data_IF_300044877581
#
_entry.id   IF_300044877581
#
_cell.length_a   1.000
_cell.length_b   1.000
_cell.length_c   1.000
_cell.angle_alpha   90.00
_cell.angle_beta   90.00
_cell.angle_gamma   90.00
#
_symmetry.space_group_name_H-M   'P 1'
#
loop_
_entity.id
_entity.type
_entity.pdbx_description
1 polymer ?
#
# COMPACT_ATOMS: atom_id res chain seq x y z
N UNK A 1 -34.12 4.48 5.59
CA UNK A 1 -33.71 2.68 5.79
C UNK A 1 -33.72 2.50 7.48
N UNK A 2 -34.46 1.48 7.57
CA UNK A 2 -33.74 0.86 9.14
C UNK A 2 -32.24 0.18 9.42
N UNK A 3 -31.54 0.98 9.35
CA UNK A 3 -30.02 0.62 9.96
C UNK A 3 -29.66 -0.63 10.74
N UNK A 4 -30.93 -1.28 11.19
CA UNK A 4 -30.56 -1.92 12.46
C UNK A 4 -30.38 -3.49 12.03
N UNK A 5 -30.15 -3.84 10.94
CA UNK A 5 -29.07 -4.84 9.63
C UNK A 5 -27.75 -5.21 10.96
N UNK A 6 -27.28 -4.50 11.67
CA UNK A 6 -25.96 -4.70 12.32
C UNK A 6 -25.87 -5.59 13.66
N UNK A 7 -27.23 -5.25 13.87
CA UNK A 7 -27.78 -5.30 15.94
C UNK A 7 -27.00 -4.06 16.79
N UNK A 8 -27.56 -4.00 17.89
CA UNK A 8 -26.98 -3.24 18.63
C UNK A 8 -25.97 -3.73 19.62
N UNK A 9 -25.37 -4.32 19.52
CA UNK A 9 -23.78 -4.78 19.76
C UNK A 9 -22.55 -3.76 19.79
N UNK A 10 -22.97 -3.04 20.73
CA UNK A 10 -21.72 -1.80 20.76
C UNK A 10 -20.35 -2.26 21.33
N UNK A 11 -20.22 -3.37 21.73
CA UNK A 11 -19.06 -4.10 22.60
C UNK A 11 -18.32 -4.77 21.66
N UNK A 12 -19.01 -5.19 20.30
CA UNK A 12 -18.68 -5.74 19.32
C UNK A 12 -18.12 -4.51 18.42
N UNK A 13 -18.59 -3.26 17.82
CA UNK A 13 -18.02 -2.07 17.30
C UNK A 13 -16.86 -1.78 17.94
N UNK A 14 -16.88 -1.39 19.12
CA UNK A 14 -15.87 -0.93 20.07
C UNK A 14 -14.39 -1.90 20.28
N UNK A 15 -14.75 -3.16 20.07
CA UNK A 15 -13.82 -4.26 20.42
C UNK A 15 -12.59 -4.21 19.09
N UNK A 16 -13.67 -3.73 18.05
CA UNK A 16 -13.38 -4.07 16.22
C UNK A 16 -12.19 -2.87 16.50
N UNK A 17 -13.21 -1.35 16.54
CA UNK A 17 -12.63 -0.48 16.36
C UNK A 17 -11.07 -0.41 17.31
N UNK A 18 -11.04 -1.00 18.48
CA UNK A 18 -9.55 -0.96 19.17
C UNK A 18 -8.54 -1.52 18.97
N UNK A 19 -8.93 -2.97 18.28
CA UNK A 19 -8.30 -3.91 16.85
C UNK A 19 -7.37 -3.19 15.51
N UNK A 20 -8.58 -2.51 15.19
CA UNK A 20 -7.97 -1.36 14.10
C UNK A 20 -7.07 -0.28 14.61
N UNK A 21 -7.42 0.67 15.48
CA UNK A 21 -6.58 1.70 15.86
C UNK A 21 -5.16 0.70 16.49
N UNK A 22 -5.21 -0.50 17.33
CA UNK A 22 -3.56 -0.81 17.50
C UNK A 22 -3.38 -1.52 15.82
N UNK A 23 -3.56 -1.87 15.12
CA UNK A 23 -3.54 -2.30 13.91
C UNK A 23 -3.28 -0.94 13.28
N UNK A 24 -3.25 0.37 13.25
CA UNK A 24 -3.63 1.50 12.80
C UNK A 24 -1.89 1.83 13.17
N UNK A 25 -1.31 1.78 14.43
CA UNK A 25 -0.64 1.93 15.16
C UNK A 25 0.79 1.47 15.02
N UNK A 26 0.81 -0.12 14.48
CA UNK A 26 1.45 -0.84 14.30
C UNK A 26 1.84 -0.65 12.99
N UNK A 27 1.07 -0.25 12.09
CA UNK A 27 1.61 -0.32 10.54
C UNK A 27 1.85 1.13 10.46
N UNK A 28 1.56 2.24 10.88
CA UNK A 28 1.89 3.69 11.10
C UNK A 28 3.62 3.69 11.12
N UNK A 29 3.76 2.44 12.75
CA UNK A 29 5.18 2.61 12.89
C UNK A 29 6.14 1.83 12.06
N UNK A 30 5.73 1.00 11.38
CA UNK A 30 6.12 0.37 10.50
C UNK A 30 6.50 1.05 9.42
N UNK A 31 5.67 2.05 8.54
CA UNK A 31 5.40 3.53 7.93
C UNK A 31 6.53 4.16 7.81
N UNK A 32 6.80 4.27 8.87
CA UNK A 32 7.69 5.35 9.61
C UNK A 32 9.03 4.63 9.83
N UNK A 33 9.04 3.70 9.49
CA UNK A 33 10.62 2.90 9.42
C UNK A 33 11.21 2.34 8.15
N UNK A 34 10.02 2.33 7.09
CA UNK A 34 10.02 2.42 5.79
C UNK A 34 10.07 3.45 5.31
N UNK A 35 9.56 4.58 5.44
CA UNK A 35 9.87 6.09 5.05
C UNK A 35 11.58 6.53 5.30
N UNK A 36 12.13 6.02 6.60
CA UNK A 36 13.19 6.56 6.81
C UNK A 36 14.21 5.07 6.22
N UNK A 37 14.24 3.79 5.75
CA UNK A 37 15.04 3.56 5.02
C UNK A 37 15.16 3.91 3.56
N UNK A 38 13.91 4.36 3.09
CA UNK A 38 14.13 4.71 1.78
C UNK A 38 14.43 6.17 1.56
N UNK A 39 14.88 6.88 2.76
CA UNK A 39 15.39 8.12 2.68
C UNK A 39 17.15 8.05 3.30
N UNK A 40 16.93 6.95 3.84
CA UNK A 40 18.73 6.58 4.12
C UNK A 40 19.44 6.42 2.06
N UNK A 41 18.46 5.95 1.48
CA UNK A 41 19.60 5.69 -0.04
C UNK A 41 19.89 7.27 -0.90
N UNK A 42 20.71 6.37 -1.81
CA UNK A 42 20.95 7.69 -2.38
C UNK A 42 20.15 7.54 -3.54
N UNK A 43 19.62 8.92 -3.95
CA UNK A 43 18.66 9.13 -5.20
C UNK A 43 19.19 8.44 -6.58
N UNK A 44 19.00 7.82 -7.74
CA UNK A 44 19.04 7.98 -9.00
C UNK A 44 19.04 8.95 -9.66
N UNK A 45 19.99 9.52 -10.20
CA UNK A 45 19.21 10.57 -11.25
C UNK A 45 18.62 10.32 -12.12
N UNK A 46 17.91 9.18 -12.61
CA UNK A 46 16.86 8.61 -13.37
C UNK A 46 15.17 8.79 -12.80
N UNK A 47 15.64 8.95 -11.48
CA UNK A 47 14.21 9.05 -10.52
C UNK A 47 13.98 10.44 -10.86
N UNK A 48 14.29 11.48 -11.41
CA UNK A 48 13.63 12.52 -11.42
C UNK A 48 13.03 12.73 -12.66
N UNK A 49 13.33 12.31 -13.69
CA UNK A 49 11.77 11.86 -14.85
C UNK A 49 10.27 12.04 -14.50
N UNK A 50 10.04 12.60 -14.39
CA UNK A 50 8.19 12.38 -14.54
C UNK A 50 7.69 11.49 -15.83
N UNK A 51 7.51 10.42 -14.97
CA UNK A 51 7.21 9.22 -15.31
C UNK A 51 7.82 7.94 -15.80
N UNK A 52 9.12 8.52 -15.62
CA UNK A 52 10.21 7.43 -16.24
C UNK A 52 9.59 6.17 -15.31
N UNK A 53 9.74 6.05 -14.07
CA UNK A 53 8.83 5.20 -13.73
C UNK A 53 7.95 4.18 -14.50
N UNK A 54 6.77 4.70 -14.88
CA UNK A 54 5.78 4.05 -15.94
C UNK A 54 6.32 3.60 -17.10
N UNK A 55 7.21 4.31 -17.57
CA UNK A 55 8.06 4.14 -18.75
C UNK A 55 9.47 2.79 -18.72
N UNK A 56 9.70 2.86 -17.51
CA UNK A 56 10.78 1.46 -17.57
C UNK A 56 9.75 0.55 -17.04
N UNK A 57 8.87 0.21 -16.48
CA UNK A 57 8.24 -0.39 -16.14
C UNK A 57 6.95 -1.14 -17.42
N UNK A 58 6.65 -0.59 -18.11
CA UNK A 58 5.98 -0.71 -19.32
C UNK A 58 7.02 -1.37 -20.74
N UNK A 59 8.26 -0.89 -20.49
CA UNK A 59 9.53 -1.46 -21.07
C UNK A 59 9.92 -2.85 -20.69
N UNK A 60 9.95 -2.46 -19.37
CA UNK A 60 9.99 -4.46 -18.20
C UNK A 60 9.06 -5.26 -18.76
N UNK A 61 7.81 -4.73 -19.06
CA UNK A 61 6.37 -5.76 -19.20
C UNK A 61 6.78 -6.35 -20.55
N UNK A 62 7.02 -5.63 -21.89
CA UNK A 62 6.93 -5.50 -23.36
C UNK A 62 8.11 -6.59 -23.56
N UNK A 63 9.37 -6.71 -22.63
CA UNK A 63 10.66 -7.37 -22.86
C UNK A 63 11.28 -5.98 -23.86
N UNK A 64 11.59 -4.95 -23.74
CA UNK A 64 12.14 -4.09 -24.80
C UNK A 64 13.36 -4.44 -24.13
N UNK A 65 14.48 -3.90 -24.97
CA UNK A 65 16.00 -3.21 -24.72
C UNK A 65 15.70 -2.43 -23.33
N UNK A 66 16.44 -2.82 -22.40
CA UNK A 66 16.35 -1.78 -20.92
C UNK A 66 17.93 -1.25 -20.90
N UNK A 67 18.22 0.04 -20.99
CA UNK A 67 19.44 0.49 -20.58
C UNK A 67 20.03 -0.18 -19.68
N UNK A 68 21.14 0.11 -19.05
CA UNK A 68 22.09 -0.78 -17.63
C UNK A 68 21.50 0.18 -16.56
N UNK A 69 21.00 1.36 -16.57
CA UNK A 69 20.31 2.39 -15.84
C UNK A 69 18.71 2.51 -15.62
N UNK A 70 17.73 1.83 -16.21
CA UNK A 70 16.98 1.30 -16.57
C UNK A 70 16.56 0.17 -15.66
N UNK A 71 17.51 -0.88 -16.24
CA UNK A 71 17.34 -2.28 -15.21
C UNK A 71 17.74 -1.77 -14.01
N UNK A 72 18.87 -1.23 -13.45
CA UNK A 72 19.30 -1.01 -12.02
C UNK A 72 18.23 -0.18 -11.47
N UNK A 73 17.55 1.30 -11.78
CA UNK A 73 16.35 1.55 -12.03
C UNK A 73 15.39 0.79 -11.24
N UNK A 74 14.91 -0.83 -12.20
CA UNK A 74 13.65 -1.45 -12.17
C UNK A 74 14.32 -2.07 -10.97
N UNK A 75 15.56 -2.93 -11.04
CA UNK A 75 15.39 -3.66 -9.90
C UNK A 75 15.40 -3.55 -8.28
N UNK A 76 16.17 -1.92 -8.61
CA UNK A 76 15.77 -1.37 -7.12
C UNK A 76 14.34 -1.65 -6.59
N UNK A 77 13.51 -0.52 -7.48
CA UNK A 77 12.15 -0.46 -7.27
C UNK A 77 11.37 -2.05 -7.06
N UNK A 78 11.41 -3.08 -7.90
CA UNK A 78 10.90 -4.07 -7.06
C UNK A 78 11.46 -4.67 -6.33
N UNK A 79 13.01 -4.59 -5.81
CA UNK A 79 13.32 -5.17 -4.50
C UNK A 79 12.89 -4.68 -3.18
N UNK A 80 12.73 -2.67 -3.19
CA UNK A 80 11.55 -1.96 -2.03
C UNK A 80 10.78 -2.63 -2.20
N UNK A 81 9.83 -3.01 -3.38
CA UNK A 81 8.45 -3.43 -3.35
C UNK A 81 8.48 -5.01 -2.70
N UNK A 82 9.22 -5.55 -2.48
CA UNK A 82 9.59 -6.77 -2.27
C UNK A 82 9.43 -6.94 -0.68
N UNK A 83 10.25 -6.01 -0.07
CA UNK A 83 10.24 -5.48 1.28
C UNK A 83 9.10 -6.36 2.38
N UNK A 84 8.70 -6.32 2.77
CA UNK A 84 7.13 -6.61 3.70
C UNK A 84 6.86 -4.70 4.48
N UNK A 85 7.90 -4.41 4.84
CA UNK A 85 7.45 -2.45 5.12
C UNK A 85 6.68 -2.07 4.21
N UNK A 86 6.84 -2.59 2.58
CA UNK A 86 5.84 -2.17 1.82
C UNK A 86 4.65 -1.84 2.02
N UNK A 87 3.95 -3.12 2.68
CA UNK A 87 2.87 -3.42 2.75
C UNK A 87 2.19 -2.36 4.13
N UNK A 88 2.80 -2.23 4.68
CA UNK A 88 2.64 -0.84 5.47
C UNK A 88 1.63 0.26 5.25
N UNK A 89 2.08 0.54 4.46
CA UNK A 89 1.18 1.91 3.47
C UNK A 89 0.24 1.30 3.46
N UNK A 90 -0.58 0.07 2.76
CA UNK A 90 -1.73 0.08 2.39
C UNK A 90 -2.46 -1.08 4.09
N UNK A 91 -1.83 -1.14 4.81
CA UNK A 91 -2.17 -1.62 5.70
C UNK A 91 -2.59 -0.66 6.51
N UNK A 92 -2.01 0.32 7.08
CA UNK A 92 -2.16 2.31 7.61
C UNK A 92 -3.44 2.58 7.00
N UNK A 93 -3.45 2.50 6.00
CA UNK A 93 -5.05 3.31 5.00
C UNK A 93 -6.12 1.97 4.80
N UNK A 94 -5.95 1.33 5.18
CA UNK A 94 -7.06 0.14 5.34
C UNK A 94 -7.40 0.40 7.15
N UNK A 95 -6.14 0.27 7.94
CA UNK A 95 -7.01 0.16 9.33
C UNK A 95 -7.24 1.55 9.64
N UNK A 96 -6.83 2.48 8.93
CA UNK A 96 -7.71 3.92 9.32
C UNK A 96 -8.90 3.92 8.53
N UNK A 97 -9.02 3.37 7.63
CA UNK A 97 -10.87 3.09 6.88
C UNK A 97 -11.59 2.15 8.10
N UNK A 98 -10.85 1.19 8.35
CA UNK A 98 -11.94 0.58 10.00
C UNK A 98 -11.88 1.15 11.06
N UNK A 99 -11.11 1.94 11.21
CA UNK A 99 -11.10 2.89 12.59
C UNK A 99 -12.18 3.95 12.33
N UNK A 100 -12.66 4.33 11.05
CA UNK A 100 -12.93 5.58 11.37
C UNK A 100 -14.89 4.83 10.81
N UNK A 101 -15.06 3.79 10.14
CA UNK A 101 -15.73 2.75 10.14
C UNK A 101 -16.51 2.12 11.55
N UNK A 102 -15.80 2.16 12.04
CA UNK A 102 -16.56 0.89 13.36
C UNK A 102 -16.14 1.94 14.17
N UNK A 103 -15.43 3.15 14.42
CA UNK A 103 -15.28 3.66 15.63
C UNK A 103 -16.56 4.99 15.08
N UNK A 104 -16.98 5.31 14.68
CA UNK A 104 -17.91 6.48 14.52
C UNK A 104 -18.98 6.84 15.70
N UNK A 105 -19.16 7.46 16.17
CA UNK A 105 -19.60 7.68 17.71
C UNK A 105 -21.16 7.98 17.29
N UNK A 106 -21.56 7.65 16.02
CA UNK A 106 -23.13 7.43 15.87
C UNK A 106 -23.70 6.45 16.75
N UNK A 107 -22.44 5.20 15.58
CA UNK A 107 -22.98 3.39 16.45
C UNK A 107 -22.93 3.42 17.80
N UNK A 108 -22.07 4.34 18.38
CA UNK A 108 -21.63 3.81 19.58
C UNK A 108 -22.06 4.82 20.76
N UNK A 109 -22.91 5.66 20.16
CA UNK A 109 -24.03 6.57 21.55
C UNK A 109 -25.35 6.65 21.01
N UNK A 110 -25.32 5.29 20.29
CA UNK A 110 -26.88 4.75 19.83
C UNK A 110 -27.70 5.90 19.08
N UNK A 111 -27.00 6.57 18.09
CA UNK A 111 -27.62 7.62 17.49
C UNK A 111 -27.69 6.90 15.98
N UNK A 112 -28.75 7.32 15.02
CA UNK A 112 -29.38 6.84 13.45
C UNK A 112 -28.06 6.65 12.69
N UNK A 113 -27.51 5.70 12.53
CA UNK A 113 -25.97 5.75 11.50
C UNK A 113 -26.52 6.16 10.40
N UNK A 114 -25.48 7.74 9.90
CA UNK A 114 -25.23 8.20 8.72
C UNK A 114 -24.64 7.76 7.32
N UNK A 115 -24.92 7.71 5.93
CA UNK A 115 -24.28 7.05 5.19
C UNK A 115 -22.67 8.00 5.19
N UNK A 116 -22.32 9.10 6.12
CA UNK A 116 -20.94 9.18 6.26
C UNK A 116 -20.13 8.44 7.09
N UNK A 117 -20.40 7.71 7.76
CA UNK A 117 -19.95 6.64 8.21
C UNK A 117 -19.07 5.83 7.55
N UNK A 118 -19.94 5.41 6.06
CA UNK A 118 -19.44 4.72 4.97
C UNK A 118 -18.30 5.28 4.50
N UNK A 119 -17.63 6.24 4.25
CA UNK A 119 -16.57 7.25 4.18
C UNK A 119 -15.04 6.65 4.27
N UNK A 120 -15.50 5.85 4.93
CA UNK A 120 -13.92 5.26 5.79
C UNK A 120 -13.30 3.93 4.48
N UNK A 121 -14.76 3.61 3.71
CA UNK A 121 -14.96 2.10 2.97
C UNK A 121 -13.86 2.33 1.30
N UNK A 122 -14.04 3.76 1.28
CA UNK A 122 -13.37 4.59 -0.04
C UNK A 122 -12.05 4.19 0.13
N UNK A 123 -11.13 4.68 1.01
CA UNK A 123 -9.69 4.29 1.13
C UNK A 123 -9.53 2.79 1.80
N UNK A 124 -10.15 1.73 2.12
CA UNK A 124 -10.18 0.52 2.31
C UNK A 124 -10.16 0.15 0.67
N UNK A 125 -10.61 0.59 -0.30
CA UNK A 125 -10.50 -0.04 -1.51
C UNK A 125 -9.18 0.51 -2.03
N UNK A 126 -8.93 1.69 -1.57
CA UNK A 126 -7.58 2.44 -2.21
C UNK A 126 -6.34 1.09 -1.69
N UNK A 127 -6.52 1.15 -0.42
CA UNK A 127 -5.48 -0.10 0.02
C UNK A 127 -5.58 -0.96 -0.32
N UNK A 128 -6.74 -1.78 -0.83
CA UNK A 128 -7.01 -3.25 -1.57
C UNK A 128 -5.96 -3.20 -2.75
N UNK A 129 -6.40 -1.85 -3.83
CA UNK A 129 -5.94 -1.63 -5.22
C UNK A 129 -4.02 -1.61 -5.22
N UNK A 130 -3.58 -0.90 -3.78
CA UNK A 130 -2.61 -0.71 -4.04
C UNK A 130 -2.22 -1.69 -3.35
N UNK A 131 -2.54 -2.75 -2.59
CA UNK A 131 -2.02 -3.94 -2.61
C UNK A 131 -1.32 -4.98 -3.78
N UNK A 132 -2.69 -4.92 -4.63
CA UNK A 132 -2.95 -5.71 -5.83
C UNK A 132 -2.09 -4.76 -6.94
N UNK A 133 -1.46 -3.97 -6.65
CA UNK A 133 -0.55 -2.96 -7.38
C UNK A 133 0.94 -3.24 -7.50
N UNK A 134 1.39 -3.81 -5.71
CA UNK A 134 2.85 -3.95 -5.22
C UNK A 134 2.58 -5.45 -5.30
N UNK A 135 1.44 -6.31 -5.55
CA UNK A 135 1.97 -7.84 -5.62
C UNK A 135 2.05 -7.99 -7.04
N UNK A 136 1.66 -7.12 -8.09
CA UNK A 136 1.78 -7.10 -9.71
C UNK A 136 3.07 -7.11 -9.74
N UNK A 137 3.82 -5.90 -9.08
CA UNK A 137 5.15 -5.53 -9.60
C UNK A 137 6.21 -6.89 -8.40
N UNK A 138 5.97 -7.37 -7.66
CA UNK A 138 6.47 -8.00 -7.00
C UNK A 138 6.80 -9.10 -8.64
N UNK A 139 5.77 -9.44 -8.71
CA UNK A 139 6.14 -10.83 -10.13
C UNK A 139 6.86 -9.99 -11.38
N UNK A 140 6.94 -8.70 -11.25
CA UNK A 140 8.03 -9.17 -12.44
C UNK A 140 8.98 -8.85 -12.33
N UNK A 141 9.71 -9.58 -10.88
CA UNK A 141 11.27 -9.92 -10.94
C UNK A 141 11.65 -11.03 -11.37
N UNK A 142 10.59 -11.89 -11.75
CA UNK A 142 10.46 -13.18 -13.19
C UNK A 142 11.12 -12.46 -14.47
N UNK A 143 10.68 -11.32 -15.12
CA UNK A 143 11.10 -10.72 -16.08
C UNK A 143 12.52 -9.87 -16.00
N UNK A 144 13.26 -9.75 -14.85
CA UNK A 144 14.42 -9.43 -14.40
C UNK A 144 15.55 -10.16 -15.11
N UNK A 145 16.47 -9.73 -16.10
CA UNK A 145 17.69 -10.81 -16.44
C UNK A 145 18.04 -11.16 -15.32
N UNK A 146 18.90 -12.55 -14.75
CA UNK A 146 20.17 -13.00 -14.28
C UNK A 146 21.21 -11.60 -14.19
N UNK A 147 21.94 -11.48 -13.41
CA UNK A 147 23.16 -10.35 -13.29
C UNK A 147 24.11 -10.53 -14.03
N UNK A 148 23.85 -11.85 -14.92
CA UNK A 148 25.13 -12.42 -15.72
C UNK A 148 25.19 -12.33 -17.50
N UNK A 149 24.34 -11.93 -17.81
CA UNK A 149 24.48 -11.55 -19.22
C UNK A 149 24.50 -9.90 -19.86
N UNK A 150 24.32 -8.96 -19.13
CA UNK A 150 24.87 -7.38 -18.92
C UNK A 150 26.07 -6.92 -19.32
N UNK A 151 26.91 -7.89 -19.32
CA UNK A 151 28.66 -7.63 -19.30
C UNK A 151 29.06 -8.62 -20.25
N UNK A 152 28.72 -9.14 -21.14
CA UNK A 152 29.05 -10.20 -22.22
C UNK A 152 28.24 -9.80 -23.64
N UNK A 153 28.47 -8.48 -24.54
CA UNK A 153 28.68 -7.89 -25.81
C UNK A 153 29.28 -6.57 -25.74
#
# INVERSE_FOLDING_TARGET
>A
MNWNMFGTNWRLFGDLAAVACIALLVSGTGLLLYIRQLRSRPPLPISEGIGARRAVFTKLRTRQHLSPDELEFATRAVTELRSPLAFTIPAAIFSLGCLYVLGSLEQLHGATPSERTFIGVIPMFGALNTTAQILRVRRLNKLLPAPSKAQAE
#
